data_IF_994572819075
#
_entry.id   IF_994572819075
#
_cell.length_a   1.000
_cell.length_b   1.000
_cell.length_c   1.000
_cell.angle_alpha   90.00
_cell.angle_beta   90.00
_cell.angle_gamma   90.00
#
_symmetry.space_group_name_H-M   'P 1'
#
loop_
_entity.id
_entity.type
_entity.pdbx_description
1 polymer ?
#
# COMPACT_ATOMS: atom_id res chain seq x y z
N UNK A 1 -26.90 4.41 -41.15
CA UNK A 1 -25.19 4.85 -42.02
C UNK A 1 -24.30 6.24 -42.25
N UNK A 2 -25.39 7.18 -42.15
CA UNK A 2 -25.37 8.01 -41.93
C UNK A 2 -24.25 8.67 -40.70
N UNK A 3 -24.61 8.16 -39.64
CA UNK A 3 -24.25 8.49 -38.08
C UNK A 3 -23.05 7.80 -37.76
N UNK A 4 -22.84 6.75 -38.28
CA UNK A 4 -21.67 5.92 -38.26
C UNK A 4 -20.28 6.83 -38.84
N UNK A 5 -20.74 7.10 -40.52
CA UNK A 5 -19.58 7.37 -41.11
C UNK A 5 -19.25 9.52 -40.52
N UNK A 6 -20.10 10.25 -39.91
CA UNK A 6 -19.86 11.31 -39.28
C UNK A 6 -19.21 10.69 -38.18
N UNK A 7 -19.14 10.08 -37.33
CA UNK A 7 -18.11 9.63 -36.14
C UNK A 7 -17.16 9.26 -36.68
N UNK A 8 -16.93 8.60 -38.02
CA UNK A 8 -15.74 8.65 -37.88
C UNK A 8 -14.79 9.39 -38.75
N UNK A 9 -15.52 10.46 -39.83
CA UNK A 9 -14.60 11.32 -39.77
C UNK A 9 -14.77 12.44 -38.89
N UNK A 10 -14.87 12.60 -37.70
CA UNK A 10 -14.86 13.40 -35.90
C UNK A 10 -13.68 12.69 -35.56
N UNK A 11 -13.08 11.63 -35.59
CA UNK A 11 -12.51 10.62 -34.84
C UNK A 11 -10.84 10.93 -36.24
N UNK A 12 -11.21 11.24 -37.10
CA UNK A 12 -9.87 11.53 -38.35
C UNK A 12 -9.57 13.36 -38.19
N UNK A 13 -10.64 14.25 -38.17
CA UNK A 13 -10.21 15.52 -37.81
C UNK A 13 -9.48 16.28 -36.76
N UNK A 14 -8.28 16.84 -37.18
CA UNK A 14 -8.32 17.98 -36.21
C UNK A 14 -8.93 19.15 -35.53
N UNK A 15 -9.60 19.76 -36.19
CA UNK A 15 -10.53 20.84 -35.66
C UNK A 15 -11.89 20.72 -35.61
N UNK A 16 -12.81 20.89 -34.62
CA UNK A 16 -13.68 21.32 -33.89
C UNK A 16 -14.94 20.47 -35.12
N UNK A 17 -15.98 20.41 -35.18
CA UNK A 17 -16.82 20.01 -36.06
C UNK A 17 -18.06 20.15 -35.40
N UNK A 18 -19.28 21.07 -36.14
CA UNK A 18 -20.47 21.22 -35.95
C UNK A 18 -21.43 20.09 -36.60
N UNK A 19 -22.18 19.38 -35.23
CA UNK A 19 -23.01 18.61 -35.54
C UNK A 19 -24.36 19.03 -34.91
N UNK A 20 -25.55 18.71 -36.01
CA UNK A 20 -26.97 18.47 -36.29
C UNK A 20 -26.82 17.53 -34.99
N UNK A 21 -27.43 17.55 -34.28
CA UNK A 21 -28.22 16.62 -32.82
C UNK A 21 -29.40 15.62 -33.68
N UNK A 22 -28.89 14.62 -34.49
CA UNK A 22 -29.71 13.69 -34.65
C UNK A 22 -30.57 12.40 -33.38
N UNK A 23 -31.32 13.32 -32.46
CA UNK A 23 -31.79 12.26 -31.66
C UNK A 23 -33.37 12.50 -31.36
N UNK A 24 -33.97 11.57 -31.18
CA UNK A 24 -35.37 11.85 -31.26
C UNK A 24 -35.93 12.87 -30.14
N UNK A 25 -35.78 14.11 -30.39
CA UNK A 25 -36.30 15.32 -29.67
C UNK A 25 -35.41 16.64 -29.40
N UNK A 26 -34.16 16.40 -30.62
CA UNK A 26 -32.65 17.58 -29.73
C UNK A 26 -33.10 18.62 -31.51
N UNK A 27 -33.82 19.70 -31.27
CA UNK A 27 -33.37 20.81 -32.60
C UNK A 27 -32.83 21.44 -32.31
N UNK A 28 -30.99 21.07 -31.10
CA UNK A 28 -30.11 22.18 -30.64
C UNK A 28 -29.04 21.75 -31.93
N UNK A 29 -28.33 22.15 -32.35
CA UNK A 29 -26.68 22.47 -32.85
C UNK A 29 -26.07 21.92 -31.73
N UNK A 30 -24.95 21.01 -31.97
CA UNK A 30 -23.87 21.17 -30.92
C UNK A 30 -22.34 20.97 -32.05
N UNK A 31 -21.87 21.62 -31.10
CA UNK A 31 -20.08 21.90 -31.71
C UNK A 31 -19.61 20.64 -30.59
N UNK A 32 -18.23 20.20 -31.21
CA UNK A 32 -17.88 19.07 -30.78
C UNK A 32 -16.12 19.13 -30.71
N UNK A 33 -15.57 18.95 -29.90
CA UNK A 33 -14.36 19.21 -29.34
C UNK A 33 -13.59 18.44 -29.08
N UNK A 34 -12.52 17.53 -29.53
CA UNK A 34 -11.66 16.59 -28.94
C UNK A 34 -10.60 16.76 -28.15
N UNK A 35 -10.07 16.33 -26.99
CA UNK A 35 -8.44 16.40 -26.44
C UNK A 35 -7.93 15.13 -26.68
N UNK A 36 -7.17 15.28 -27.36
CA UNK A 36 -6.34 14.35 -27.92
C UNK A 36 -5.04 14.25 -27.37
N UNK A 37 -4.40 13.14 -27.04
CA UNK A 37 -3.18 12.50 -26.50
C UNK A 37 -2.12 11.23 -27.08
N UNK A 38 -1.14 12.05 -27.83
CA UNK A 38 -0.53 10.72 -28.43
C UNK A 38 -1.23 10.48 -29.26
N UNK A 39 -2.11 11.24 -30.50
CA UNK A 39 -3.05 10.71 -31.49
C UNK A 39 -4.17 10.28 -31.31
N UNK A 40 -4.46 9.68 -29.93
CA UNK A 40 -5.74 9.15 -29.16
C UNK A 40 -6.54 10.08 -28.76
N UNK A 41 -7.48 9.59 -28.92
CA UNK A 41 -8.78 10.61 -28.13
C UNK A 41 -9.04 10.32 -27.02
N UNK A 42 -8.84 11.06 -25.57
CA UNK A 42 -9.16 10.92 -24.22
C UNK A 42 -10.28 11.54 -23.76
N UNK A 43 -10.91 12.50 -24.40
CA UNK A 43 -11.93 13.29 -24.02
C UNK A 43 -12.47 14.20 -25.38
N UNK A 44 -14.06 14.32 -25.19
CA UNK A 44 -14.46 15.09 -25.82
C UNK A 44 -15.69 15.99 -25.08
N UNK A 45 -15.39 17.39 -25.71
CA UNK A 45 -16.09 18.55 -25.24
C UNK A 45 -17.32 18.82 -26.25
N UNK A 46 -18.31 19.40 -25.49
CA UNK A 46 -19.52 18.87 -26.18
C UNK A 46 -20.59 20.49 -25.94
N UNK A 47 -20.18 21.17 -26.48
CA UNK A 47 -21.27 23.48 -26.65
C UNK A 47 -21.71 23.06 -27.43
N UNK A 48 -23.77 22.89 -26.76
CA UNK A 48 -25.07 23.15 -27.18
C UNK A 48 -25.22 24.65 -27.46
N UNK A 49 -26.00 24.48 -28.43
CA UNK A 49 -26.82 25.90 -29.04
C UNK A 49 -27.90 25.80 -28.21
N UNK A 50 -27.99 26.77 -26.98
CA UNK A 50 -29.11 27.09 -26.24
C UNK A 50 -29.64 28.95 -26.49
N UNK A 51 -28.74 29.60 -26.45
CA UNK A 51 -29.45 31.06 -26.19
C UNK A 51 -28.97 32.01 -27.66
N UNK A 52 -28.09 31.47 -28.16
CA UNK A 52 -27.38 32.03 -29.54
C UNK A 52 -27.08 31.11 -30.39
N UNK A 53 -27.00 31.34 -31.73
CA UNK A 53 -26.76 30.17 -33.09
C UNK A 53 -25.07 30.03 -32.52
N UNK A 54 -24.41 28.99 -33.12
CA UNK A 54 -22.84 29.12 -33.13
C UNK A 54 -22.21 29.02 -34.30
N UNK A 55 -21.49 30.07 -33.99
CA UNK A 55 -20.58 30.91 -34.56
C UNK A 55 -19.06 29.71 -35.20
N UNK A 56 -18.09 29.98 -36.48
CA UNK A 56 -17.16 30.04 -36.64
C UNK A 56 -16.00 30.42 -35.71
N UNK A 57 -16.13 31.40 -34.86
CA UNK A 57 -15.59 32.02 -33.93
C UNK A 57 -16.05 31.29 -32.73
N UNK A 58 -16.87 30.34 -32.88
CA UNK A 58 -17.20 29.57 -31.28
C UNK A 58 -16.20 28.24 -31.50
N UNK A 59 -16.00 27.40 -32.78
CA UNK A 59 -15.02 26.58 -33.38
C UNK A 59 -13.64 26.91 -33.13
N UNK A 60 -13.32 28.13 -33.74
CA UNK A 60 -12.23 28.36 -33.08
C UNK A 60 -11.99 28.58 -31.58
N UNK A 61 -12.62 28.99 -30.52
CA UNK A 61 -12.19 29.03 -28.97
C UNK A 61 -12.63 27.56 -28.92
N UNK A 62 -13.31 26.76 -29.10
CA UNK A 62 -13.10 25.54 -28.93
C UNK A 62 -12.02 24.56 -28.98
N UNK A 63 -11.64 24.97 -30.37
CA UNK A 63 -10.38 24.52 -30.87
C UNK A 63 -8.79 25.28 -30.05
N UNK A 64 -9.04 25.76 -29.73
CA UNK A 64 -7.93 26.65 -28.92
C UNK A 64 -8.23 25.90 -27.48
N UNK A 65 -9.58 25.55 -27.47
CA UNK A 65 -9.43 25.20 -25.49
C UNK A 65 -8.75 23.58 -25.67
N UNK A 66 -9.46 22.43 -27.11
CA UNK A 66 -8.91 21.25 -26.52
C UNK A 66 -7.38 21.36 -26.84
N UNK A 67 -6.88 22.62 -27.53
CA UNK A 67 -5.35 22.16 -27.99
C UNK A 67 -4.49 22.32 -26.67
N UNK A 68 -5.00 23.97 -26.08
CA UNK A 68 -4.68 23.77 -24.47
C UNK A 68 -4.63 22.51 -23.74
N UNK A 69 -6.06 22.26 -23.49
CA UNK A 69 -6.18 20.96 -22.52
C UNK A 69 -5.79 19.93 -23.16
N UNK A 70 -5.53 19.39 -24.35
CA UNK A 70 -4.59 18.51 -24.87
C UNK A 70 -2.75 18.36 -24.00
N UNK A 71 -2.50 19.80 -24.42
CA UNK A 71 -1.08 20.37 -24.29
C UNK A 71 -0.81 19.35 -22.20
N UNK A 72 -2.15 20.28 -21.25
CA UNK A 72 -1.97 20.24 -20.54
C UNK A 72 -1.89 18.77 -19.98
N UNK A 73 -2.78 18.10 -20.42
CA UNK A 73 -3.20 16.21 -20.25
C UNK A 73 -1.62 15.47 -21.10
N UNK A 74 -1.15 15.93 -22.33
CA UNK A 74 0.25 15.12 -22.65
C UNK A 74 0.94 15.73 -21.50
N UNK A 75 1.36 17.11 -21.26
CA UNK A 75 2.47 17.23 -20.00
C UNK A 75 2.22 16.58 -18.39
N UNK A 76 1.13 16.20 -17.97
CA UNK A 76 0.80 15.58 -16.99
C UNK A 76 0.93 14.32 -17.39
N UNK A 77 0.76 13.75 -18.34
CA UNK A 77 1.10 12.26 -18.99
C UNK A 77 2.06 12.02 -18.81
N UNK A 78 3.33 12.50 -19.35
CA UNK A 78 4.55 12.74 -19.13
C UNK A 78 5.24 12.89 -17.42
N UNK A 79 4.82 13.78 -17.11
CA UNK A 79 5.22 13.52 -15.84
C UNK A 79 4.74 12.90 -14.60
N UNK A 80 3.68 12.17 -15.33
CA UNK A 80 3.20 10.84 -14.30
C UNK A 80 4.06 9.76 -14.64
N UNK A 81 4.53 9.48 -15.81
CA UNK A 81 5.50 8.61 -16.68
C UNK A 81 6.63 8.72 -15.92
N UNK A 82 7.52 9.79 -16.12
CA UNK A 82 8.65 9.86 -15.44
C UNK A 82 8.61 9.42 -14.30
N UNK A 83 7.65 10.03 -12.92
CA UNK A 83 7.08 9.60 -11.61
C UNK A 83 7.34 8.62 -11.07
N UNK A 84 6.45 7.77 -12.44
CA UNK A 84 5.89 5.90 -12.48
C UNK A 84 7.27 5.65 -12.58
N UNK A 85 8.22 5.63 -13.74
CA UNK A 85 9.31 5.07 -13.72
C UNK A 85 10.58 5.47 -12.64
N UNK A 86 10.70 6.49 -12.10
CA UNK A 86 11.69 7.01 -11.20
C UNK A 86 11.00 5.97 -9.78
N UNK A 87 9.64 5.94 -9.56
CA UNK A 87 9.20 4.86 -8.45
C UNK A 87 9.19 3.33 -8.82
N UNK A 88 9.20 3.18 -9.55
CA UNK A 88 9.53 1.71 -9.97
C UNK A 88 11.63 1.20 -9.60
N UNK A 89 12.11 2.70 -10.52
CA UNK A 89 13.68 2.25 -10.04
C UNK A 89 13.81 2.14 -8.28
N UNK A 90 12.99 3.19 -7.16
CA UNK A 90 13.71 2.90 -6.06
C UNK A 90 12.71 1.95 -5.83
N UNK A 91 11.68 0.99 -6.34
CA UNK A 91 10.79 -0.01 -5.51
C UNK A 91 11.90 -1.23 -5.64
N UNK A 92 12.50 -0.95 -7.14
CA UNK A 92 13.43 -2.29 -7.82
C UNK A 92 15.09 -2.31 -6.58
N UNK A 93 15.19 -1.07 -5.81
CA UNK A 93 16.45 -1.03 -5.27
C UNK A 93 16.41 -1.25 -3.88
N UNK A 94 14.92 -0.92 -3.55
CA UNK A 94 14.77 -1.16 -1.85
C UNK A 94 14.23 -2.54 -1.75
N UNK A 95 13.87 -3.55 -3.05
CA UNK A 95 14.02 -5.03 -2.68
C UNK A 95 15.07 -5.57 -3.00
N UNK A 96 16.19 -4.95 -4.12
CA UNK A 96 17.87 -5.22 -3.93
C UNK A 96 18.25 -5.42 -2.43
N UNK A 97 17.88 -4.55 -1.48
CA UNK A 97 18.07 -4.17 0.12
C UNK A 97 17.68 -5.49 0.68
N UNK A 98 16.10 -5.24 0.70
CA UNK A 98 15.44 -6.89 1.04
C UNK A 98 15.78 -8.05 0.80
N UNK A 99 16.29 -8.54 -0.35
CA UNK A 99 17.41 -9.52 -0.95
C UNK A 99 18.59 -10.07 -0.34
N UNK A 100 19.26 -8.76 -0.15
CA UNK A 100 20.62 -8.64 0.88
C UNK A 100 21.59 -8.51 -0.83
N UNK A 101 21.01 -7.95 -1.85
CA UNK A 101 21.61 -8.00 -3.29
C UNK A 101 22.62 -6.54 -3.19
N UNK A 102 22.54 -5.73 -2.83
CA UNK A 102 23.01 -4.19 -3.17
C UNK A 102 23.43 -3.63 -1.41
N UNK A 103 24.81 -2.65 -1.90
CA UNK A 103 25.13 -2.12 -0.05
C UNK A 103 25.24 -0.70 -1.22
N UNK A 104 25.74 -0.31 -2.30
CA UNK A 104 25.46 0.90 -2.63
C UNK A 104 24.00 1.82 -2.25
N UNK A 105 24.29 2.87 -1.36
CA UNK A 105 23.13 3.77 -0.78
C UNK A 105 23.65 4.77 -1.74
N UNK A 106 23.96 5.35 -2.01
CA UNK A 106 24.15 6.90 -2.67
C UNK A 106 22.81 7.45 -3.63
N UNK A 107 21.95 6.33 -3.73
CA UNK A 107 20.83 7.19 -4.22
C UNK A 107 19.90 7.41 -3.62
N UNK A 108 19.62 6.47 -1.75
CA UNK A 108 19.11 7.38 -0.69
C UNK A 108 18.65 8.80 -0.53
N UNK A 109 19.70 9.44 -0.77
CA UNK A 109 19.25 10.59 -0.30
C UNK A 109 17.64 11.26 -1.29
N UNK A 110 18.50 10.72 -2.81
CA UNK A 110 17.70 11.13 -3.94
C UNK A 110 15.92 10.90 -3.53
N UNK A 111 15.88 9.19 -3.58
CA UNK A 111 14.96 9.10 -2.96
C UNK A 111 14.07 9.05 -1.90
N UNK A 112 14.73 9.79 -0.33
CA UNK A 112 14.03 10.08 0.16
C UNK A 112 13.27 11.48 -0.25
N UNK A 113 14.57 13.24 -1.00
CA UNK A 113 13.74 13.79 -1.38
C UNK A 113 12.35 13.67 -2.48
N UNK A 114 12.86 12.90 -2.44
CA UNK A 114 11.72 12.60 -3.70
C UNK A 114 10.63 11.81 -3.71
N UNK A 115 10.51 11.05 -2.12
CA UNK A 115 8.95 10.81 -1.40
C UNK A 115 8.79 11.65 -0.16
N UNK A 116 9.63 13.37 0.16
CA UNK A 116 9.73 13.90 0.72
C UNK A 116 9.74 13.33 2.51
N UNK A 117 10.57 12.91 2.83
CA UNK A 117 11.24 12.16 3.82
C UNK A 117 12.91 12.53 4.30
N UNK A 118 13.24 13.33 3.94
CA UNK A 118 14.41 14.22 4.13
C UNK A 118 15.06 14.35 5.47
N UNK A 119 13.86 14.70 6.11
CA UNK A 119 13.77 15.30 7.45
C UNK A 119 13.68 14.36 8.68
N UNK A 120 13.15 13.72 8.60
CA UNK A 120 12.71 12.38 9.28
C UNK A 120 12.75 10.54 8.94
N UNK A 121 14.54 10.31 9.38
CA UNK A 121 15.05 9.50 8.71
C UNK A 121 14.60 8.67 10.05
N UNK A 122 12.92 8.09 9.91
CA UNK A 122 12.85 7.45 11.49
C UNK A 122 11.74 6.20 10.80
N UNK A 123 12.27 4.93 10.48
CA UNK A 123 11.17 4.36 10.05
C UNK A 123 10.30 2.91 10.40
N UNK A 124 9.51 2.43 10.02
CA UNK A 124 8.95 1.11 10.36
C UNK A 124 8.51 0.49 9.05
N UNK A 125 8.64 -1.17 8.82
CA UNK A 125 8.32 -1.70 8.43
C UNK A 125 7.02 -2.53 8.75
N UNK A 126 5.80 -2.23 7.81
CA UNK A 126 4.58 -3.46 8.01
C UNK A 126 4.59 -4.26 7.19
N UNK A 127 4.77 -5.72 7.50
CA UNK A 127 4.82 -7.05 6.76
C UNK A 127 3.03 -7.35 6.76
N UNK A 128 2.33 -7.27 5.76
CA UNK A 128 1.16 -8.08 5.74
C UNK A 128 1.21 -9.54 4.81
N UNK A 129 0.91 -10.50 5.83
CA UNK A 129 0.52 -11.44 5.54
C UNK A 129 -0.68 -11.97 5.27
N UNK A 130 -1.14 -12.39 3.91
CA UNK A 130 -2.47 -12.89 3.06
C UNK A 130 -2.24 -14.39 3.67
N UNK A 131 -3.05 -14.84 4.53
CA UNK A 131 -3.91 -15.63 4.13
C UNK A 131 -4.39 -16.07 2.99
N UNK A 132 -4.79 -17.29 1.95
CA UNK A 132 -5.05 -17.87 0.47
C UNK A 132 -6.07 -16.70 0.00
N UNK A 133 -6.25 -15.48 0.74
CA UNK A 133 -7.21 -14.31 0.34
C UNK A 133 -6.41 -13.85 -0.53
N UNK A 134 -5.27 -13.05 -0.41
CA UNK A 134 -4.58 -11.82 -1.04
C UNK A 134 -4.26 -12.35 -2.21
N UNK A 135 -4.37 -13.56 -2.71
CA UNK A 135 -3.91 -14.48 -4.08
C UNK A 135 -4.48 -13.71 -4.97
N UNK A 136 -5.43 -12.80 -4.51
CA UNK A 136 -6.40 -12.21 -6.04
C UNK A 136 -5.49 -10.98 -6.20
N UNK A 137 -5.48 -10.87 -7.29
CA UNK A 137 -4.21 -8.98 -7.34
C UNK A 137 -5.40 -8.33 -7.28
N UNK A 138 -6.66 -8.00 -7.88
CA UNK A 138 -7.47 -6.59 -7.51
C UNK A 138 -7.57 -6.65 -6.57
N UNK A 139 -7.88 -7.19 -5.60
CA UNK A 139 -8.19 -7.04 -4.27
C UNK A 139 -6.98 -6.54 -3.39
N UNK A 140 -5.91 -7.11 -3.59
CA UNK A 140 -4.38 -6.86 -3.26
C UNK A 140 -4.32 -5.10 -3.68
N UNK A 141 -4.53 -5.08 -5.30
CA UNK A 141 -4.35 -3.42 -5.54
C UNK A 141 -5.52 -2.61 -4.91
N UNK A 142 -6.80 -3.46 -4.22
CA UNK A 142 -7.78 -2.33 -3.33
C UNK A 142 -7.70 -1.85 -2.26
N UNK A 143 -6.78 -2.96 -2.08
CA UNK A 143 -5.80 -2.63 -0.13
C UNK A 143 -5.23 -1.56 -0.24
N UNK A 144 -3.94 -2.37 -1.43
CA UNK A 144 -3.24 -0.75 -1.27
C UNK A 144 -3.05 0.73 -1.27
N UNK A 145 -4.59 0.90 -2.40
CA UNK A 145 -5.09 1.81 -2.89
C UNK A 145 -5.95 2.87 -1.52
N UNK A 146 -6.88 2.23 -1.27
CA UNK A 146 -7.12 2.15 0.48
C UNK A 146 -5.95 2.93 1.62
N UNK A 147 -5.00 1.82 1.61
CA UNK A 147 -3.97 2.44 2.32
C UNK A 147 -3.20 4.10 1.54
N UNK A 148 -3.39 4.35 0.56
CA UNK A 148 -2.63 5.51 -0.06
C UNK A 148 -3.46 6.44 0.41
N UNK A 149 -4.47 6.30 0.03
CA UNK A 149 -5.78 7.25 0.61
C UNK A 149 -5.85 7.40 2.08
N UNK A 150 -5.21 6.91 3.20
CA UNK A 150 -5.77 7.09 4.39
C UNK A 150 -4.26 7.92 4.63
N UNK A 151 -2.79 7.38 3.78
CA UNK A 151 -1.62 7.63 4.15
C UNK A 151 -1.01 8.54 3.00
N UNK A 152 -1.67 9.69 2.15
CA UNK A 152 -0.54 10.44 1.69
C UNK A 152 0.79 10.86 1.64
N UNK A 153 1.53 10.11 1.22
CA UNK A 153 3.32 10.79 0.80
C UNK A 153 3.44 10.10 2.20
N UNK A 154 3.29 9.45 3.27
CA UNK A 154 3.81 8.61 4.59
C UNK A 154 4.40 7.06 4.12
N UNK A 155 3.88 7.08 3.02
CA UNK A 155 4.17 5.08 2.76
C UNK A 155 4.83 4.81 1.76
N UNK A 156 5.75 3.90 1.41
CA UNK A 156 6.36 3.20 0.41
C UNK A 156 5.57 1.77 0.55
N UNK A 157 4.94 1.40 -0.94
CA UNK A 157 4.28 -0.18 -0.88
C UNK A 157 5.68 -1.15 -1.87
N UNK A 158 5.75 -2.24 -1.50
CA UNK A 158 6.74 -2.74 -1.91
C UNK A 158 5.75 -4.38 -2.17
N UNK A 159 5.29 -4.50 -3.37
CA UNK A 159 4.17 -6.05 -3.21
C UNK A 159 4.95 -6.51 -4.53
N UNK A 160 6.00 -7.82 -4.05
CA UNK A 160 6.66 -9.00 -4.69
C UNK A 160 6.41 -10.26 -4.25
N UNK A 161 7.02 -10.39 -2.75
CA UNK A 161 6.80 -11.78 -2.59
C UNK A 161 5.75 -11.50 -1.11
N UNK A 162 5.06 -10.52 -1.16
CA UNK A 162 4.00 -10.67 -0.02
C UNK A 162 3.75 -8.53 0.02
N UNK A 163 2.57 -7.91 0.45
CA UNK A 163 2.85 -6.60 0.66
C UNK A 163 3.50 -6.12 1.84
N UNK A 164 4.36 -5.53 1.93
CA UNK A 164 5.33 -4.58 2.58
C UNK A 164 4.75 -3.12 2.30
N UNK A 165 4.97 -2.81 3.65
CA UNK A 165 4.97 -1.61 3.66
C UNK A 165 5.79 -0.72 4.45
N UNK A 166 6.31 0.53 4.34
CA UNK A 166 7.76 1.10 4.49
C UNK A 166 7.02 2.65 5.16
N UNK A 167 7.01 2.88 6.49
CA UNK A 167 6.54 3.74 7.17
C UNK A 167 7.34 4.75 7.41
N UNK A 168 7.05 6.17 7.59
CA UNK A 168 7.66 6.96 8.30
C UNK A 168 6.69 7.72 9.17
N UNK A 169 6.51 7.36 10.50
CA UNK A 169 5.74 7.56 11.29
C UNK A 169 6.93 8.90 12.19
N UNK A 170 6.52 10.35 11.61
CA UNK A 170 7.03 11.48 12.28
C UNK A 170 6.80 11.67 13.78
N UNK A 171 5.76 11.52 13.85
CA UNK A 171 5.48 11.74 15.63
C UNK A 171 4.69 10.08 16.26
N UNK A 172 4.45 10.01 16.96
CA UNK A 172 3.60 8.89 18.30
C UNK A 172 2.44 9.10 17.50
N UNK A 173 1.70 10.01 17.75
CA UNK A 173 0.11 10.57 17.26
C UNK A 173 -0.34 9.98 15.86
N UNK A 174 0.81 10.25 14.88
CA UNK A 174 0.71 9.87 13.51
C UNK A 174 0.85 8.35 13.19
N UNK A 175 1.98 7.62 13.97
CA UNK A 175 2.07 6.24 14.11
C UNK A 175 0.89 5.63 14.98
N UNK A 176 -0.27 6.24 15.94
CA UNK A 176 -1.21 5.64 16.28
C UNK A 176 -2.42 5.68 15.56
N UNK A 177 -2.56 6.70 14.96
CA UNK A 177 -3.27 6.74 13.30
C UNK A 177 -3.25 5.80 12.70
N UNK A 178 -2.21 5.36 12.71
CA UNK A 178 -1.33 4.17 11.46
C UNK A 178 -2.32 2.96 11.65
N UNK A 179 -1.62 2.68 13.12
CA UNK A 179 -2.43 1.25 13.24
C UNK A 179 -3.71 1.40 13.66
N UNK A 180 -4.50 2.16 13.80
CA UNK A 180 -6.02 2.49 13.74
C UNK A 180 -6.57 2.56 12.45
N UNK A 181 -6.01 3.03 11.78
CA UNK A 181 -6.22 2.63 10.45
C UNK A 181 -6.27 1.24 9.66
N UNK A 182 -4.75 0.85 10.30
CA UNK A 182 -4.66 -0.49 9.71
C UNK A 182 -5.58 -1.28 10.12
N UNK A 183 -6.09 -1.62 11.88
CA UNK A 183 -7.19 -1.97 12.53
C UNK A 183 -8.09 -2.18 11.99
N UNK A 184 -8.92 -0.84 10.84
CA UNK A 184 -10.29 -0.64 10.27
C UNK A 184 -9.66 -1.73 9.37
N UNK A 185 -9.04 -1.99 8.66
CA UNK A 185 -8.85 -2.40 6.66
C UNK A 185 -8.55 -3.56 6.88
N UNK A 186 -7.25 -3.93 7.52
CA UNK A 186 -7.37 -5.16 7.28
C UNK A 186 -7.76 -6.10 7.87
N UNK A 187 -9.22 -6.40 8.65
CA UNK A 187 -10.25 -7.51 9.17
C UNK A 187 -11.11 -7.38 7.60
N UNK A 188 -11.23 -6.19 7.06
CA UNK A 188 -11.87 -6.80 5.67
C UNK A 188 -11.33 -7.65 4.92
N UNK A 189 -10.18 -7.32 4.70
CA UNK A 189 -9.17 -8.99 4.03
C UNK A 189 -9.01 -9.82 4.26
N UNK A 190 -9.53 -10.30 5.76
CA UNK A 190 -8.64 -10.91 6.51
C UNK A 190 -7.39 -11.59 6.49
N UNK A 191 -6.83 -10.34 6.74
CA UNK A 191 -5.51 -10.23 6.43
C UNK A 191 -4.59 -9.93 7.59
N UNK A 192 -3.28 -9.97 8.27
CA UNK A 192 -2.78 -10.12 9.48
C UNK A 192 -1.54 -8.51 9.01
N UNK A 193 -1.45 -7.96 9.94
CA UNK A 193 -0.15 -7.13 9.87
C UNK A 193 0.77 -7.11 10.68
N UNK A 194 2.13 -7.41 10.64
CA UNK A 194 3.25 -7.41 11.75
C UNK A 194 4.02 -5.97 11.33
N UNK A 195 4.42 -5.01 12.59
CA UNK A 195 5.42 -3.65 12.44
C UNK A 195 6.27 -4.10 13.05
N UNK A 196 7.69 -3.79 12.46
CA UNK A 196 8.91 -3.70 13.42
C UNK A 196 8.60 -2.68 14.19
N UNK A 197 10.43 -3.01 14.93
CA UNK A 197 10.76 -1.86 15.55
C UNK A 197 11.36 -0.32 15.29
N UNK A 198 11.08 0.74 15.62
CA UNK A 198 11.27 1.72 14.72
C UNK A 198 13.38 1.68 14.59
N UNK A 199 13.89 1.94 12.90
CA UNK A 199 14.80 2.16 12.30
C UNK A 199 15.34 3.27 11.94
N UNK A 200 16.42 3.81 11.96
CA UNK A 200 17.26 4.83 11.41
C UNK A 200 17.79 4.44 9.69
N UNK A 201 18.60 3.44 10.09
CA UNK A 201 19.16 3.49 8.68
C UNK A 201 18.65 2.24 7.76
N UNK A 202 18.79 2.61 6.74
CA UNK A 202 17.58 2.01 5.56
C UNK A 202 18.17 0.58 5.25
N UNK A 203 19.73 0.38 5.74
CA UNK A 203 20.61 -1.15 5.44
C UNK A 203 19.67 -1.80 6.88
N UNK A 204 19.38 -1.81 7.45
CA UNK A 204 18.73 -2.64 8.50
C UNK A 204 17.23 -2.88 7.78
N UNK A 205 16.55 -2.62 6.64
CA UNK A 205 15.09 -2.85 6.34
C UNK A 205 15.21 -4.39 5.97
N UNK A 206 15.99 -5.30 5.90
CA UNK A 206 15.79 -6.64 5.79
C UNK A 206 15.65 -7.28 6.96
N UNK A 207 16.02 -7.50 8.00
CA UNK A 207 16.18 -7.04 9.83
C UNK A 207 14.53 -7.14 9.98
N UNK A 208 14.48 -5.96 9.38
CA UNK A 208 12.86 -5.08 10.07
C UNK A 208 11.53 -5.91 9.26
N UNK A 209 11.91 -6.29 8.29
CA UNK A 209 10.81 -6.68 7.64
C UNK A 209 10.74 -8.39 8.56
N UNK A 210 12.19 -9.09 9.29
CA UNK A 210 12.11 -9.65 9.34
C UNK A 210 11.23 -10.04 11.01
N UNK A 211 11.62 -8.92 11.90
CA UNK A 211 11.12 -8.78 13.11
C UNK A 211 9.18 -8.53 12.51
N UNK A 212 9.15 -7.70 11.75
CA UNK A 212 7.51 -7.28 11.32
C UNK A 212 6.87 -9.33 11.04
N UNK A 213 7.25 -10.01 10.16
CA UNK A 213 7.55 -11.00 10.05
C UNK A 213 6.84 -12.33 11.27
N UNK A 214 8.13 -11.86 12.07
CA UNK A 214 8.01 -13.02 13.71
C UNK A 214 7.02 -12.19 14.51
N UNK A 215 6.68 -10.89 14.52
CA UNK A 215 5.75 -10.23 15.30
C UNK A 215 4.28 -11.18 14.88
N UNK A 216 3.77 -11.54 13.43
CA UNK A 216 2.91 -12.24 12.94
C UNK A 216 2.74 -13.56 13.30
N UNK A 217 4.07 -14.17 13.15
CA UNK A 217 3.78 -15.43 13.51
C UNK A 217 4.28 -15.89 15.03
N UNK A 218 4.96 -15.18 15.92
CA UNK A 218 4.52 -15.49 17.22
C UNK A 218 2.95 -15.09 17.95
N UNK A 219 2.17 -14.11 17.26
CA UNK A 219 1.34 -13.60 17.47
C UNK A 219 0.23 -15.16 17.17
N UNK A 220 0.23 -15.79 16.24
CA UNK A 220 -0.31 -16.99 15.70
C UNK A 220 -0.43 -17.74 16.26
N UNK A 221 1.13 -17.95 17.00
CA UNK A 221 1.61 -19.00 18.03
C UNK A 221 0.92 -18.74 19.45
N UNK A 222 0.83 -17.54 19.66
CA UNK A 222 -0.14 -17.27 20.98
C UNK A 222 -1.86 -17.37 21.18
N UNK A 223 -2.13 -17.83 19.88
CA UNK A 223 -3.79 -17.94 19.61
C UNK A 223 -3.99 -16.66 19.64
N UNK A 224 -3.30 -15.27 19.31
CA UNK A 224 -3.97 -13.72 19.00
C UNK A 224 -4.75 -13.77 18.13
N UNK A 225 -5.31 -12.45 17.81
CA UNK A 225 -6.29 -12.88 16.89
C UNK A 225 -6.37 -11.14 16.54
N UNK A 226 -5.57 -10.28 16.60
CA UNK A 226 -5.36 -9.24 16.82
C UNK A 226 -5.19 -8.81 14.85
N UNK A 227 -5.59 -7.73 14.48
CA UNK A 227 -5.33 -7.09 12.95
C UNK A 227 -3.85 -7.21 12.70
N UNK A 228 -3.40 -6.50 13.80
CA UNK A 228 -2.13 -5.64 13.87
C UNK A 228 -1.41 -5.92 14.96
N UNK A 229 0.36 -6.23 14.77
CA UNK A 229 0.66 -6.87 15.74
C UNK A 229 2.27 -6.15 16.03
N UNK A 230 2.83 -5.66 17.31
CA UNK A 230 3.75 -4.82 17.06
C UNK A 230 4.76 -5.73 17.63
N UNK A 231 5.61 -5.78 17.19
CA UNK A 231 7.16 -6.49 17.62
C UNK A 231 7.59 -6.15 18.71
N UNK A 232 7.81 -4.53 18.89
CA UNK A 232 7.83 -4.31 20.83
C UNK A 232 7.13 -5.11 21.62
N UNK A 233 5.61 -5.14 21.33
CA UNK A 233 4.77 -6.19 22.47
C UNK A 233 5.35 -7.55 22.43
N UNK A 234 6.36 -7.81 21.32
CA UNK A 234 6.20 -9.34 21.52
C UNK A 234 7.83 -10.08 21.97
N UNK A 235 8.56 -8.80 22.74
CA UNK A 235 10.39 -9.30 22.27
C UNK A 235 10.54 -10.89 23.41
N UNK A 236 10.19 -10.57 24.61
CA UNK A 236 10.14 -11.50 24.88
C UNK A 236 9.82 -12.41 25.18
N UNK A 237 8.74 -12.92 24.10
CA UNK A 237 8.34 -14.13 23.37
C UNK A 237 9.37 -14.68 22.30
N UNK A 238 10.00 -13.65 21.81
CA UNK A 238 10.91 -13.80 20.60
C UNK A 238 12.24 -14.35 21.09
N UNK A 239 12.49 -13.65 22.33
CA UNK A 239 13.63 -14.06 22.86
C UNK A 239 13.32 -15.78 23.47
N UNK A 240 12.38 -15.59 24.17
CA UNK A 240 12.24 -16.93 24.65
C UNK A 240 12.17 -18.01 23.49
N UNK A 241 11.51 -17.78 22.25
CA UNK A 241 11.11 -18.77 21.20
C UNK A 241 12.91 -19.31 20.42
N UNK A 242 13.63 -18.00 20.37
CA UNK A 242 15.27 -17.94 20.01
C UNK A 242 16.09 -18.96 21.25
N UNK A 243 15.68 -19.18 22.71
CA UNK A 243 16.73 -19.70 23.52
C UNK A 243 15.87 -21.00 23.36
N UNK A 244 14.31 -21.32 22.89
CA UNK A 244 14.43 -22.84 22.86
C UNK A 244 14.88 -23.25 21.72
N UNK A 245 14.81 -22.74 20.88
CA UNK A 245 15.72 -23.30 19.33
C UNK A 245 16.96 -23.27 19.41
N UNK A 246 17.73 -22.82 20.21
CA UNK A 246 19.15 -22.89 20.19
C UNK A 246 19.59 -24.31 21.55
N UNK A 247 18.17 -24.73 22.00
CA UNK A 247 18.64 -25.93 23.18
C UNK A 247 18.96 -24.94 24.59
N UNK A 248 18.87 -23.64 24.80
CA UNK A 248 19.37 -22.57 25.77
C UNK A 248 18.59 -22.94 27.26
N UNK A 249 16.69 -22.88 27.10
CA UNK A 249 15.89 -23.35 27.59
C UNK A 249 16.52 -24.60 28.62
N UNK A 250 17.29 -25.58 28.14
CA UNK A 250 17.32 -27.13 29.11
C UNK A 250 18.09 -26.76 30.25
N UNK A 251 19.35 -25.29 30.29
CA UNK A 251 19.71 -24.80 31.37
C UNK A 251 19.47 -24.39 32.46
N UNK A 252 17.30 -23.90 32.09
CA UNK A 252 16.86 -23.26 33.17
C UNK A 252 15.67 -24.52 33.46
N UNK A 253 15.77 -25.58 32.90
CA UNK A 253 14.95 -26.75 33.89
C UNK A 253 14.88 -26.97 35.22
N UNK A 254 13.75 -27.24 36.18
CA UNK A 254 14.09 -26.99 37.44
C UNK A 254 13.73 -28.80 37.67
N UNK A 255 14.84 -29.19 37.82
CA UNK A 255 14.38 -31.03 38.24
C UNK A 255 13.23 -31.14 39.25
N UNK A 256 13.06 -29.73 39.92
CA UNK A 256 11.74 -29.82 41.23
C UNK A 256 10.06 -29.87 40.16
N UNK A 257 10.63 -29.01 38.98
CA UNK A 257 8.92 -29.30 38.34
C UNK A 257 8.98 -30.83 37.78
N UNK A 258 9.49 -31.47 37.49
CA UNK A 258 10.10 -32.28 36.86
C UNK A 258 9.34 -33.37 37.86
N UNK A 259 9.60 -33.44 39.22
CA UNK A 259 9.47 -34.28 40.12
C UNK A 259 7.53 -33.66 40.40
N UNK A 260 7.68 -32.66 40.48
CA UNK A 260 5.93 -32.32 40.77
C UNK A 260 5.13 -32.91 39.35
N UNK A 261 5.34 -32.92 38.35
CA UNK A 261 4.59 -33.22 37.18
C UNK A 261 4.46 -35.05 37.59
N UNK A 262 5.72 -35.67 37.71
CA UNK A 262 5.39 -37.02 38.00
C UNK A 262 4.94 -37.42 39.37
N UNK A 263 4.77 -36.22 40.11
CA UNK A 263 4.15 -36.89 41.43
C UNK A 263 2.72 -36.43 41.23
N UNK A 264 1.78 -35.74 41.05
CA UNK A 264 0.68 -35.50 39.71
C UNK A 264 0.23 -36.87 38.96
N UNK A 265 1.10 -37.19 37.91
CA UNK A 265 0.58 -38.09 37.23
C UNK A 265 0.31 -39.39 38.27
N UNK A 266 1.27 -39.77 39.25
CA UNK A 266 1.24 -40.99 40.06
C UNK A 266 0.02 -40.86 40.59
N UNK A 267 -0.19 -39.60 41.53
CA UNK A 267 -1.35 -39.13 42.30
C UNK A 267 -2.39 -39.15 41.89
N UNK A 268 -2.94 -38.56 40.44
CA UNK A 268 -4.17 -37.86 40.09
C UNK A 268 -4.47 -36.68 40.45
N UNK A 269 -2.96 -35.58 41.00
CA UNK A 269 -3.61 -34.62 41.42
C UNK A 269 -2.82 -33.34 40.15
N UNK A 270 -2.96 -32.03 40.63
CA UNK A 270 -2.76 -31.04 39.43
C UNK A 270 -1.87 -29.97 39.68
N UNK A 271 -1.18 -30.27 41.23
CA UNK A 271 -0.26 -29.02 41.52
C UNK A 271 0.56 -28.39 40.82
N UNK A 272 0.91 -29.18 39.71
CA UNK A 272 1.83 -27.99 38.70
C UNK A 272 0.92 -27.11 38.12
N UNK A 273 -0.04 -27.38 37.52
CA UNK A 273 -0.77 -26.44 36.91
C UNK A 273 -1.51 -25.38 37.64
N UNK A 274 -1.79 -26.05 39.52
CA UNK A 274 -1.88 -25.19 40.35
C UNK A 274 -0.64 -23.84 40.48
N UNK A 275 0.37 -24.17 40.33
CA UNK A 275 1.68 -23.47 40.99
C UNK A 275 1.79 -22.42 39.49
N UNK A 276 1.69 -23.54 38.15
CA UNK A 276 1.85 -22.43 37.34
C UNK A 276 0.61 -21.15 36.87
N UNK A 277 -0.38 -21.54 37.49
CA UNK A 277 -1.76 -20.44 37.73
C UNK A 277 -1.53 -19.17 38.81
N UNK A 278 -0.85 -19.71 39.95
CA UNK A 278 -0.48 -18.54 41.00
C UNK A 278 0.70 -18.18 40.25
N UNK A 279 1.75 -18.40 39.27
CA UNK A 279 2.49 -17.87 39.10
C UNK A 279 2.22 -16.53 38.19
N UNK A 280 1.07 -16.95 37.68
CA UNK A 280 0.73 -15.88 36.53
C UNK A 280 -0.13 -14.67 37.50
N UNK A 281 -1.10 -14.78 38.50
CA UNK A 281 -1.25 -14.18 39.59
C UNK A 281 -0.04 -12.92 40.10
N UNK A 282 1.16 -13.15 40.10
CA UNK A 282 2.55 -12.42 40.39
C UNK A 282 3.24 -11.45 39.42
N UNK A 283 2.10 -11.61 38.13
CA UNK A 283 3.37 -10.92 37.63
C UNK A 283 2.14 -9.99 36.84
#
# INVERSE_FOLDING_TARGET
>A
ASDVYKRQQLLCSSTPMLFLADGVNTTHHRLLGMIRVNQRTQATISVLEYNRKLTIGDSNILGNICGILSQAVESRSKGRNHATLMSLQYENRLQALLDGESYDLSWVPSWLAHIRWERYQKFRVVSIHAADNLRNTAQRHELIERLRLSFPHRCVFLDRDGLLILINPEYPTVFQQFIEALDEVLPEYNVTGGISKRFSNIKELAEHRQQADDAIRIQALLGGSNSTCLFDDQISYELLLTARSNHTLKRYDDERLHMLREYDRHHGTDYYTTLYALSLIHI
#
